data_IF_351763841666
#
_entry.id   IF_351763841666
#
_cell.length_a   1.000
_cell.length_b   1.000
_cell.length_c   1.000
_cell.angle_alpha   90.00
_cell.angle_beta   90.00
_cell.angle_gamma   90.00
#
_symmetry.space_group_name_H-M   'P 1'
#
loop_
_entity.id
_entity.type
_entity.pdbx_description
1 polymer ?
#
# COMPACT_ATOMS: atom_id res chain seq x y z
N UNK A 1 -7.99 -17.30 -16.58
CA UNK A 1 -8.17 -15.65 -15.82
C UNK A 1 -6.92 -14.53 -15.57
N UNK A 2 -7.40 -13.82 -16.09
CA UNK A 2 -6.40 -12.54 -15.92
C UNK A 2 -6.16 -12.16 -14.59
N UNK A 3 -5.02 -12.85 -13.83
CA UNK A 3 -4.85 -11.98 -12.27
C UNK A 3 -4.28 -10.82 -12.31
N UNK A 4 -4.61 -9.38 -12.88
CA UNK A 4 -4.86 -8.37 -13.23
C UNK A 4 -4.18 -7.56 -11.87
N UNK A 5 -3.24 -8.12 -10.95
CA UNK A 5 -2.43 -7.61 -9.77
C UNK A 5 -1.01 -7.43 -9.97
N UNK A 6 -0.77 -6.62 -10.56
CA UNK A 6 0.47 -5.56 -10.06
C UNK A 6 1.21 -6.27 -9.08
N UNK A 7 2.92 -6.79 -8.97
CA UNK A 7 3.43 -6.57 -7.80
C UNK A 7 4.34 -5.61 -8.24
N UNK A 8 4.51 -5.28 -6.82
CA UNK A 8 6.11 -4.52 -6.58
C UNK A 8 6.57 -4.42 -4.95
N UNK A 9 7.52 -4.08 -5.02
CA UNK A 9 8.64 -3.64 -3.79
C UNK A 9 9.04 -2.72 -3.68
N UNK A 10 9.11 -1.88 -2.20
CA UNK A 10 9.73 -0.56 -2.27
C UNK A 10 10.90 -0.84 -0.82
N UNK A 11 11.74 -0.27 -0.67
CA UNK A 11 12.79 -0.17 0.44
C UNK A 11 13.43 1.14 0.64
N UNK A 12 12.83 1.70 1.76
CA UNK A 12 13.58 3.02 1.48
C UNK A 12 13.88 3.38 3.41
N UNK A 13 15.27 3.11 3.87
CA UNK A 13 16.44 3.29 4.61
C UNK A 13 16.18 2.06 5.33
N UNK A 14 15.56 0.96 6.41
CA UNK A 14 15.03 0.32 7.24
C UNK A 14 13.92 -0.27 6.67
N UNK A 15 13.06 0.50 5.99
CA UNK A 15 11.88 -0.03 6.12
C UNK A 15 11.76 -1.21 4.36
N UNK A 16 10.73 -1.70 4.02
CA UNK A 16 10.72 -2.44 3.64
C UNK A 16 9.24 -2.67 2.99
N UNK A 17 8.74 -2.76 1.88
CA UNK A 17 7.09 -2.91 1.45
C UNK A 17 6.65 -3.80 0.14
N UNK A 18 5.80 -4.55 0.70
CA UNK A 18 5.39 -5.47 -1.13
C UNK A 18 4.23 -5.10 -0.84
N UNK A 19 3.94 -4.37 -2.31
CA UNK A 19 2.57 -4.04 -2.88
C UNK A 19 2.10 -4.37 -3.84
N UNK A 20 0.62 -5.46 -3.89
CA UNK A 20 0.12 -6.14 -4.81
C UNK A 20 -0.85 -4.41 -5.18
N UNK A 21 -0.90 -4.36 -6.28
CA UNK A 21 -1.80 -3.19 -7.17
C UNK A 21 -2.91 -3.93 -8.31
N UNK A 22 -4.14 -3.76 -7.84
CA UNK A 22 -5.40 -4.23 -8.81
C UNK A 22 -6.16 -2.87 -9.36
N UNK A 23 -6.17 -3.62 -10.50
CA UNK A 23 -7.16 -2.17 -11.34
C UNK A 23 -9.16 -2.30 -9.83
N UNK A 24 -9.84 -1.20 -9.25
CA UNK A 24 -10.53 -1.30 -8.71
C UNK A 24 -10.80 0.47 -8.01
N UNK A 25 -11.80 -0.39 -6.70
CA UNK A 25 -12.62 1.17 -6.10
C UNK A 25 -11.64 1.98 -5.63
N UNK A 26 -9.85 2.03 -6.01
CA UNK A 26 -8.74 2.84 -4.87
C UNK A 26 -8.82 2.55 -3.44
N UNK A 27 -9.20 1.51 -2.70
CA UNK A 27 -9.39 1.09 -1.47
C UNK A 27 -8.18 0.83 -1.07
N UNK A 28 -6.75 1.80 -0.49
CA UNK A 28 -5.79 1.36 0.26
C UNK A 28 -5.68 1.23 1.35
N UNK A 29 -5.38 -0.10 1.58
CA UNK A 29 -4.39 -1.07 2.72
C UNK A 29 -3.47 -1.15 3.22
N UNK A 30 -2.86 -0.97 5.01
CA UNK A 30 -1.41 -0.92 5.12
C UNK A 30 -1.31 -2.23 6.15
N UNK A 31 -1.54 -3.25 6.12
CA UNK A 31 -1.27 -4.29 7.13
C UNK A 31 -2.36 -4.70 7.94
N UNK A 32 -3.75 -4.41 6.96
CA UNK A 32 -5.21 -4.78 6.99
C UNK A 32 -5.85 -3.66 7.84
N UNK A 33 -4.86 -2.38 8.11
CA UNK A 33 -5.74 -0.97 8.75
C UNK A 33 -5.72 -0.02 7.35
N UNK A 34 -6.97 0.67 7.49
CA UNK A 34 -6.88 2.18 6.83
C UNK A 34 -5.75 2.91 6.37
N UNK A 35 -5.33 3.26 5.53
CA UNK A 35 -4.06 4.40 5.33
C UNK A 35 -4.07 5.17 7.00
N UNK A 36 -4.98 5.81 6.58
CA UNK A 36 -5.71 6.89 7.82
C UNK A 36 -5.13 6.62 9.58
N UNK A 37 -5.27 5.61 9.90
CA UNK A 37 -5.28 4.77 10.98
C UNK A 37 -3.65 4.07 11.13
N UNK A 38 -3.22 3.70 10.01
CA UNK A 38 -1.52 2.87 10.19
C UNK A 38 -1.00 4.12 10.27
N UNK A 39 -0.90 5.64 8.96
CA UNK A 39 -0.36 6.25 9.35
C UNK A 39 -0.62 7.82 10.18
N UNK A 40 0.26 7.42 11.35
CA UNK A 40 -0.28 8.83 12.55
C UNK A 40 -0.33 10.27 12.19
N UNK A 41 0.68 10.46 11.45
CA UNK A 41 1.05 11.82 10.60
C UNK A 41 0.54 11.89 9.23
N UNK A 42 0.01 13.33 9.23
CA UNK A 42 -0.61 13.80 7.58
C UNK A 42 0.61 13.57 6.60
N UNK A 43 1.50 14.13 7.13
CA UNK A 43 2.84 13.98 6.21
C UNK A 43 3.33 12.41 5.40
N UNK A 44 2.52 11.59 6.45
CA UNK A 44 2.39 10.39 5.95
C UNK A 44 1.55 9.61 5.16
N UNK A 45 0.38 10.65 4.88
CA UNK A 45 -1.19 9.84 4.18
C UNK A 45 -0.70 10.43 2.65
N UNK A 46 0.24 11.35 2.32
CA UNK A 46 0.51 11.50 0.94
C UNK A 46 1.49 10.74 0.42
#
# INVERSE_FOLDING_TARGET
MENNTTYATGRRKTSTARVYLSKGKGNILVNDLPLEEYFGREVAKI
#
